data_IF_875933245026
#
_entry.id   IF_875933245026
#
_cell.length_a   1.000
_cell.length_b   1.000
_cell.length_c   1.000
_cell.angle_alpha   90.00
_cell.angle_beta   90.00
_cell.angle_gamma   90.00
#
_symmetry.space_group_name_H-M   'P 1'
#
loop_
_entity.id
_entity.type
_entity.pdbx_description
1 polymer ?
#
# COMPACT_ATOMS: atom_id res chain seq x y z
N UNK A 1 3.28 -9.25 -18.24
CA UNK A 1 1.49 -8.99 -18.35
C UNK A 1 1.43 -8.00 -17.00
N UNK A 2 0.74 -6.90 -17.30
CA UNK A 2 0.50 -5.78 -16.58
C UNK A 2 -0.93 -6.10 -15.61
N UNK A 3 -1.03 -7.07 -16.04
CA UNK A 3 -2.36 -7.98 -15.10
C UNK A 3 -1.89 -8.51 -14.58
N UNK A 4 -1.04 -9.31 -14.05
CA UNK A 4 -0.72 -9.75 -12.73
C UNK A 4 -0.14 -9.38 -12.05
N UNK A 5 -0.34 -9.54 -10.73
CA UNK A 5 0.57 -8.93 -9.62
C UNK A 5 1.83 -9.19 -9.30
N UNK A 6 2.61 -8.27 -9.37
CA UNK A 6 4.12 -8.27 -9.40
C UNK A 6 4.72 -7.84 -7.69
N UNK A 7 5.64 -7.99 -7.60
CA UNK A 7 6.43 -8.06 -5.80
C UNK A 7 6.52 -6.40 -5.95
N UNK A 8 6.30 -5.86 -4.79
CA UNK A 8 5.57 -4.66 -4.29
C UNK A 8 5.02 -3.86 -4.59
N UNK A 9 3.69 -4.80 -5.50
CA UNK A 9 2.37 -3.99 -5.62
C UNK A 9 2.03 -3.48 -4.45
N UNK A 10 1.58 -2.16 -3.90
CA UNK A 10 0.99 -1.85 -3.37
C UNK A 10 -0.61 -1.81 -3.68
N UNK A 11 -1.44 -2.40 -2.67
CA UNK A 11 -2.81 -2.88 -3.09
C UNK A 11 -3.82 -2.10 -2.13
N UNK A 12 -5.22 -1.70 -2.55
CA UNK A 12 -5.74 -0.77 -1.58
C UNK A 12 -7.45 -1.49 -1.74
N UNK A 13 -7.75 -1.76 -0.64
CA UNK A 13 -9.57 -2.03 -1.51
C UNK A 13 -10.07 -0.58 -1.73
N UNK A 14 -10.76 -0.73 -2.52
CA UNK A 14 -11.48 0.68 -3.24
C UNK A 14 -13.23 0.50 -3.04
N UNK A 15 -13.48 -0.64 -2.54
CA UNK A 15 -15.18 -0.69 -2.55
C UNK A 15 -15.18 -1.57 -1.12
N UNK A 16 -16.58 -1.60 -0.47
CA UNK A 16 -16.82 -2.46 0.83
C UNK A 16 -17.66 -1.53 1.95
N UNK A 17 -18.11 -1.75 2.85
CA UNK A 17 -18.18 -1.55 3.95
C UNK A 17 -17.52 -1.57 5.40
N UNK A 18 -16.64 -1.26 5.41
CA UNK A 18 -15.55 -1.57 6.61
C UNK A 18 -14.42 -2.08 5.98
N UNK A 19 -13.99 -2.13 5.05
CA UNK A 19 -12.68 -2.51 4.39
C UNK A 19 -12.25 -1.54 3.13
N UNK A 20 -12.93 -0.78 3.20
CA UNK A 20 -12.46 0.58 2.03
C UNK A 20 -11.39 0.79 2.89
N UNK A 21 -10.07 1.13 1.83
CA UNK A 21 -9.27 1.94 2.28
C UNK A 21 -7.97 1.27 2.52
N UNK A 22 -8.48 0.24 2.94
CA UNK A 22 -7.12 -0.88 3.48
C UNK A 22 -5.88 -1.27 2.37
N UNK A 23 -5.27 -0.68 3.34
CA UNK A 23 -3.66 -0.98 2.30
C UNK A 23 -2.79 -1.66 2.63
N UNK A 24 -2.57 -2.70 1.97
CA UNK A 24 -1.41 -3.96 1.86
C UNK A 24 -0.63 -4.06 1.01
N UNK A 25 0.53 -4.74 1.01
CA UNK A 25 1.68 -4.82 -0.14
C UNK A 25 1.86 -6.39 -0.78
N UNK A 26 1.92 -6.45 -2.05
CA UNK A 26 2.10 -7.57 -1.93
C UNK A 26 3.76 -8.53 -2.47
N UNK A 27 3.85 -9.95 -1.99
CA UNK A 27 5.01 -9.93 -2.02
C UNK A 27 5.13 -11.58 -2.60
N UNK A 28 6.08 -12.23 -3.04
CA UNK A 28 5.98 -12.73 -4.18
C UNK A 28 6.51 -14.11 -3.37
N UNK A 29 6.98 -13.93 -2.33
CA UNK A 29 7.53 -15.01 -1.15
C UNK A 29 6.10 -15.33 -0.53
N UNK A 30 5.27 -14.27 -0.30
CA UNK A 30 3.66 -14.80 0.09
C UNK A 30 3.05 -16.10 -1.13
N UNK A 31 3.35 -16.12 -1.97
CA UNK A 31 2.83 -17.18 -3.03
C UNK A 31 3.31 -18.22 -3.21
N UNK A 32 3.32 -19.18 -1.68
CA UNK A 32 4.02 -20.25 -2.06
C UNK A 32 4.15 -21.27 -3.20
N UNK A 33 3.10 -21.16 -3.83
CA UNK A 33 2.35 -21.86 -4.84
C UNK A 33 2.75 -21.43 -6.33
N UNK A 34 3.46 -20.53 -6.68
CA UNK A 34 3.80 -19.79 -7.66
C UNK A 34 2.90 -20.06 -8.80
N UNK A 35 1.64 -19.14 -8.41
CA UNK A 35 0.69 -18.88 -9.37
C UNK A 35 0.19 -17.93 -9.90
N UNK A 36 0.35 -17.27 -10.94
CA UNK A 36 0.02 -15.78 -11.54
C UNK A 36 -1.36 -15.16 -11.00
N UNK A 37 -1.20 -14.53 -10.12
CA UNK A 37 -2.32 -13.80 -9.32
C UNK A 37 -2.62 -12.85 -10.11
N UNK A 38 -4.20 -12.41 -10.53
CA UNK A 38 -4.71 -11.33 -11.16
C UNK A 38 -5.50 -10.34 -9.51
N UNK A 39 -5.47 -9.43 -9.32
CA UNK A 39 -6.48 -8.17 -8.24
C UNK A 39 -8.04 -8.52 -9.19
N UNK A 40 -8.52 -8.59 -7.99
CA UNK A 40 -10.44 -8.54 -8.55
C UNK A 40 -10.70 -6.92 -8.78
N UNK A 41 -11.87 -6.51 -8.74
CA UNK A 41 -12.66 -5.51 -9.38
C UNK A 41 -12.71 -4.43 -7.76
N UNK A 42 -12.47 -5.03 -6.49
CA UNK A 42 -12.54 -4.21 -5.29
C UNK A 42 -11.38 -4.05 -4.98
N UNK A 43 -10.32 -4.10 -5.68
CA UNK A 43 -8.90 -4.22 -5.14
C UNK A 43 -8.28 -3.10 -6.29
N UNK A 44 -7.64 -2.09 -6.00
CA UNK A 44 -6.54 -1.05 -6.73
C UNK A 44 -5.27 -1.60 -6.40
N UNK A 45 -4.53 -1.42 -7.58
CA UNK A 45 -3.16 -1.82 -7.76
C UNK A 45 -2.64 -0.68 -7.72
N UNK A 46 -1.26 -0.46 -6.77
CA UNK A 46 -0.49 1.14 -7.59
C UNK A 46 1.20 0.19 -7.16
N UNK A 47 1.32 0.14 -8.71
CA UNK A 47 2.97 -0.12 -8.75
C UNK A 47 3.48 1.01 -9.18
N UNK A 48 4.57 0.75 -8.97
CA UNK A 48 6.02 2.17 -8.78
C UNK A 48 6.51 1.62 -10.05
N UNK A 49 7.34 2.84 -10.38
CA UNK A 49 8.89 2.64 -11.47
C UNK A 49 9.74 3.38 -10.99
N UNK A 50 10.20 3.71 -11.83
CA UNK A 50 11.63 4.14 -11.73
C UNK A 50 12.10 5.71 -10.91
N UNK A 51 10.94 6.12 -10.33
CA UNK A 51 11.15 7.52 -9.77
C UNK A 51 10.36 6.93 -8.14
N UNK A 52 9.55 6.12 -8.14
CA UNK A 52 9.37 5.86 -6.72
C UNK A 52 9.11 4.37 -6.36
N UNK A 53 10.10 4.36 -4.94
CA UNK A 53 10.30 3.11 -4.30
C UNK A 53 9.51 2.77 -3.81
N UNK A 54 9.03 1.13 -4.05
CA UNK A 54 8.01 0.15 -3.82
C UNK A 54 7.43 0.36 -2.42
N UNK A 55 8.88 0.35 -1.59
CA UNK A 55 8.82 0.28 -0.14
C UNK A 55 7.87 1.48 0.20
N UNK A 56 8.55 2.56 0.09
CA UNK A 56 8.08 3.96 0.24
C UNK A 56 6.68 3.84 0.01
N UNK A 57 6.43 3.52 -1.34
CA UNK A 57 5.08 4.29 -1.59
C UNK A 57 4.13 3.50 -0.93
N UNK A 58 4.52 1.71 -0.37
CA UNK A 58 3.80 1.15 0.82
C UNK A 58 3.52 1.87 1.80
N UNK A 59 4.43 2.20 2.41
CA UNK A 59 4.59 3.07 3.83
C UNK A 59 3.96 4.36 3.96
N UNK A 60 4.12 5.33 2.46
CA UNK A 60 3.24 6.42 2.61
C UNK A 60 1.95 6.04 2.74
N UNK A 61 0.81 5.13 1.90
CA UNK A 61 -0.23 4.64 1.77
C UNK A 61 -0.93 4.15 3.10
N UNK A 62 0.03 3.65 3.51
CA UNK A 62 -0.32 2.53 4.90
C UNK A 62 -0.35 3.77 5.83
N UNK A 63 0.75 4.80 6.03
CA UNK A 63 0.76 5.68 7.26
C UNK A 63 -0.80 7.09 6.72
N UNK A 64 -1.65 6.73 5.23
CA UNK A 64 -2.57 7.68 5.03
C UNK A 64 -3.47 6.63 5.35
N UNK A 65 -3.84 5.53 5.42
CA UNK A 65 -4.53 4.38 5.61
C UNK A 65 -6.19 5.16 6.20
N UNK A 66 -6.05 5.71 7.27
CA UNK A 66 -7.22 6.02 7.77
C UNK A 66 -7.47 7.27 7.21
N UNK A 67 -7.27 7.95 6.55
CA UNK A 67 -7.78 9.19 6.27
C UNK A 67 -8.03 8.82 4.30
N UNK A 68 -7.95 7.87 4.33
CA UNK A 68 -8.52 6.67 2.65
C UNK A 68 -9.78 5.94 3.02
N UNK A 69 -10.00 5.39 4.58
CA UNK A 69 -11.25 4.81 4.69
C UNK A 69 -11.96 6.30 5.28
N UNK A 70 -11.67 7.15 5.13
CA UNK A 70 -12.82 7.93 4.91
C UNK A 70 -13.20 9.14 3.41
N UNK A 71 -12.72 8.54 2.36
CA UNK A 71 -12.64 9.24 1.51
C UNK A 71 -13.36 8.98 0.69
N UNK A 72 -14.12 7.71 0.51
CA UNK A 72 -15.32 6.70 -0.03
C UNK A 72 -16.16 7.83 -0.28
N UNK A 73 -16.72 7.62 -1.96
CA UNK A 73 -17.51 8.37 -2.10
C UNK A 73 -18.96 7.20 -2.68
N UNK A 74 -19.99 7.34 -2.37
CA UNK A 74 -21.14 7.06 -3.08
C UNK A 74 -22.24 6.89 -1.88
N UNK A 75 -23.02 5.71 -1.89
CA UNK A 75 -24.11 5.55 -0.78
C UNK A 75 -23.45 5.05 0.24
N UNK A 76 -24.49 5.15 1.33
CA UNK A 76 -24.06 3.87 2.35
C UNK A 76 -23.36 2.68 2.77
N UNK A 77 -23.99 1.94 1.91
CA UNK A 77 -23.78 0.98 1.05
C UNK A 77 -23.10 0.28 -0.29
N UNK A 78 -22.54 1.21 -0.93
CA UNK A 78 -21.93 1.31 -2.03
C UNK A 78 -21.25 2.27 -2.11
N UNK A 79 -19.64 2.39 -1.45
CA UNK A 79 -18.91 3.86 -1.43
C UNK A 79 -17.81 3.04 -2.12
N UNK A 80 -17.07 4.10 -2.90
CA UNK A 80 -15.84 3.44 -3.52
C UNK A 80 -14.73 5.02 -3.57
N UNK A 81 -13.64 4.34 -3.54
CA UNK A 81 -12.34 4.92 -3.53
C UNK A 81 -12.04 4.82 -4.85
N UNK A 82 -12.13 6.34 -5.45
CA UNK A 82 -11.81 6.30 -7.09
C UNK A 82 -9.98 6.46 -7.45
N UNK A 83 -9.74 6.31 -8.35
CA UNK A 83 -8.55 6.22 -8.48
C UNK A 83 -8.10 7.60 -9.09
N UNK A 84 -9.01 8.76 -9.07
CA UNK A 84 -8.43 10.57 -8.64
C UNK A 84 -7.67 10.53 -7.56
N UNK A 85 -8.44 10.33 -6.42
CA UNK A 85 -8.57 10.23 -4.89
C UNK A 85 -7.05 10.02 -4.81
N UNK A 86 -7.14 8.55 -5.40
CA UNK A 86 -5.33 7.97 -4.88
C UNK A 86 -3.79 8.82 -5.60
N UNK A 87 -4.56 8.92 -7.12
CA UNK A 87 -3.58 9.90 -7.84
C UNK A 87 -2.93 11.46 -6.89
N UNK A 88 -4.10 11.91 -6.94
CA UNK A 88 -3.76 13.65 -6.03
C UNK A 88 -2.71 13.10 -4.67
N UNK A 89 -3.01 12.01 -4.46
CA UNK A 89 -2.09 11.88 -3.11
C UNK A 89 -0.78 11.59 -3.43
N UNK A 90 -0.64 10.61 -4.26
CA UNK A 90 0.84 10.77 -4.80
C UNK A 90 1.54 11.59 -5.15
N UNK A 91 0.71 13.03 -5.81
CA UNK A 91 1.53 14.20 -6.35
C UNK A 91 2.63 14.62 -5.26
N UNK A 92 2.48 14.48 -3.94
CA UNK A 92 3.07 15.17 -2.79
C UNK A 92 4.42 14.15 -2.59
N UNK A 93 4.59 13.13 -3.38
CA UNK A 93 6.26 11.99 -3.11
C UNK A 93 7.28 12.62 -3.20
N UNK A 94 8.21 12.56 -2.39
CA UNK A 94 9.53 13.58 -2.71
C UNK A 94 10.55 12.82 -3.31
N UNK A 95 11.56 13.19 -3.87
CA UNK A 95 12.57 12.89 -4.99
C UNK A 95 12.82 11.18 -4.38
N UNK A 96 13.32 10.62 -5.11
CA UNK A 96 13.56 9.14 -5.16
C UNK A 96 14.86 8.64 -3.50
N UNK A 97 15.88 9.77 -3.60
CA UNK A 97 16.95 9.56 -2.40
C UNK A 97 16.32 9.89 -1.21
N UNK A 98 15.20 10.92 -1.22
CA UNK A 98 15.03 11.41 0.18
C UNK A 98 13.73 9.92 0.23
N UNK A 99 12.99 9.18 -0.62
CA UNK A 99 12.07 8.26 -0.45
C UNK A 99 12.87 6.83 0.14
N UNK A 100 14.21 6.87 -0.44
CA UNK A 100 15.01 5.89 0.01
C UNK A 100 15.82 5.68 1.41
N UNK A 101 15.48 7.16 1.91
CA UNK A 101 16.64 7.70 3.34
C UNK A 101 15.04 7.36 4.40
N UNK A 102 14.15 8.15 3.86
CA UNK A 102 13.18 7.67 4.85
C UNK A 102 12.42 6.12 5.04
N UNK A 103 12.44 5.48 3.83
CA UNK A 103 12.27 4.47 3.94
C UNK A 103 12.98 3.06 5.10
N UNK A 104 14.66 3.57 4.81
CA UNK A 104 15.07 2.70 6.06
C UNK A 104 15.22 3.17 7.27
N UNK A 105 15.03 4.53 7.52
CA UNK A 105 14.60 4.93 8.88
C UNK A 105 13.50 4.31 9.16
N UNK A 106 12.50 4.07 8.17
CA UNK A 106 11.00 3.88 8.99
C UNK A 106 11.63 2.17 9.60
N UNK A 107 12.40 1.27 8.43
CA UNK A 107 12.93 -0.08 8.81
C UNK A 107 13.64 0.02 10.18
N UNK A 108 14.83 0.72 10.35
CA UNK A 108 15.43 0.63 11.57
C UNK A 108 14.42 0.92 12.59
N UNK A 109 13.91 1.54 12.49
CA UNK A 109 12.62 1.87 13.79
C UNK A 109 11.47 0.94 14.26
N UNK A 110 11.67 0.06 13.23
CA UNK A 110 10.86 -1.57 13.05
C UNK A 110 10.89 -2.24 13.55
N UNK A 111 12.71 -2.52 13.63
CA UNK A 111 13.63 -3.58 13.85
C UNK A 111 13.70 -3.67 15.42
N UNK A 112 13.70 -2.03 15.98
CA UNK A 112 13.75 -1.77 16.95
C UNK A 112 12.67 -2.08 17.85
N UNK A 113 11.68 -1.62 17.62
CA UNK A 113 10.36 -2.23 18.58
C UNK A 113 10.34 -3.28 18.42
N UNK A 114 10.40 -4.29 17.24
CA UNK A 114 10.42 -5.64 17.29
C UNK A 114 11.34 -6.30 18.72
N UNK A 115 12.51 -5.47 18.64
CA UNK A 115 13.81 -6.07 19.87
C UNK A 115 13.26 -5.60 21.24
N UNK A 116 12.41 -4.81 21.84
CA UNK A 116 11.69 -4.18 22.62
C UNK A 116 10.75 -5.42 22.81
N UNK A 117 9.69 -5.61 21.76
CA UNK A 117 9.05 -6.42 22.16
C UNK A 117 9.30 -7.77 22.68
N UNK A 118 10.43 -8.27 21.87
CA UNK A 118 10.83 -9.81 22.52
C UNK A 118 11.51 -9.30 23.78
N UNK A 119 11.85 -8.42 24.04
CA UNK A 119 12.22 -8.34 25.72
C UNK A 119 11.28 -8.37 26.50
N UNK A 120 10.35 -7.93 26.19
CA UNK A 120 9.36 -7.91 27.22
C UNK A 120 7.99 -8.93 27.24
N UNK A 121 8.84 -10.04 26.97
CA UNK A 121 7.96 -11.63 26.68
C UNK A 121 9.17 -12.22 27.27
#
# INVERSE_FOLDING_TARGET
DDEYMQDGDTVINSTGTGTLGRVGIYRNTDNTKGLSIVPDSHVTVIRSFSCINSHYLYAFMKAHQSVLEKKGEGSTNQKELKPLTLKEMLIAIPPLSEQKRIDKSINIALSHFAVIEESLN
#
